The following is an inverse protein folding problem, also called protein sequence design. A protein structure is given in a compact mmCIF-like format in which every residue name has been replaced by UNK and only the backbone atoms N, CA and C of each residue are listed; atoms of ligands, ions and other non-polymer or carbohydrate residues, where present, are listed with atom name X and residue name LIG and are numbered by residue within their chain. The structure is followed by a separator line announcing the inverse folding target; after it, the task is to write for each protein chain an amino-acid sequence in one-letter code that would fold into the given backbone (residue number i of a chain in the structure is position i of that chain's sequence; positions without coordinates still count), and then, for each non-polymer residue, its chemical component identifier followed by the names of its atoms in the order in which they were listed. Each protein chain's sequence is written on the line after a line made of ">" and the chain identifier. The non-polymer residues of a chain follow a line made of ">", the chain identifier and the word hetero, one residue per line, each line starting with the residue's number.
data_IF_573056731770
#
_entry.id   IF_573056731770
#
_cell.length_a   1.000
_cell.length_b   1.000
_cell.length_c   1.000
_cell.angle_alpha   90.00
_cell.angle_beta   90.00
_cell.angle_gamma   90.00
#
_symmetry.space_group_name_H-M   'P 1'
#
loop_
_entity.id
_entity.type
_entity.pdbx_description
1 polymer ?
#
# COMPACT_ATOMS: atom_id res chain seq x y z
N UNK A 1 -36.84 -22.24 7.25
CA UNK A 1 -36.42 -21.11 8.23
C UNK A 1 -35.24 -20.05 7.80
N UNK A 2 -35.03 -18.84 7.76
CA UNK A 2 -34.74 -17.94 7.05
C UNK A 2 -33.17 -18.01 7.31
N UNK A 3 -32.32 -18.67 5.99
CA UNK A 3 -30.80 -18.19 5.89
C UNK A 3 -30.49 -17.07 5.68
N UNK A 4 -31.27 -16.03 5.27
CA UNK A 4 -31.18 -14.97 4.71
C UNK A 4 -30.13 -13.93 5.64
N UNK A 5 -31.16 -13.96 6.51
CA UNK A 5 -30.87 -12.79 7.45
C UNK A 5 -29.43 -12.60 8.14
N UNK A 6 -29.01 -13.60 8.11
CA UNK A 6 -27.03 -13.40 9.16
C UNK A 6 -25.91 -13.21 7.85
N UNK A 7 -26.46 -13.40 6.96
CA UNK A 7 -25.74 -13.33 5.59
C UNK A 7 -25.61 -12.08 5.21
N UNK A 8 -26.81 -11.29 5.45
CA UNK A 8 -26.61 -9.77 4.78
C UNK A 8 -25.88 -9.09 5.84
N UNK A 9 -26.17 -9.17 7.30
CA UNK A 9 -25.60 -8.58 8.43
C UNK A 9 -24.09 -8.61 8.17
N UNK A 10 -23.53 -9.33 8.20
CA UNK A 10 -21.91 -9.98 7.87
C UNK A 10 -21.44 -9.55 7.15
N UNK A 11 -22.14 -9.52 5.38
CA UNK A 11 -21.87 -8.56 4.09
C UNK A 11 -21.53 -7.20 4.67
N UNK A 12 -22.14 -6.22 5.35
CA UNK A 12 -22.53 -4.87 5.71
C UNK A 12 -21.45 -4.70 6.53
N UNK A 13 -20.86 -5.44 7.37
CA UNK A 13 -19.62 -5.90 8.34
C UNK A 13 -18.77 -5.42 7.53
N UNK A 14 -18.33 -6.34 6.37
CA UNK A 14 -17.00 -6.05 5.33
C UNK A 14 -17.21 -5.11 4.60
N UNK A 15 -18.65 -4.53 4.35
CA UNK A 15 -18.89 -3.42 3.50
C UNK A 15 -18.27 -2.03 4.01
N UNK A 16 -18.70 -1.71 5.81
CA UNK A 16 -18.55 -1.03 6.77
C UNK A 16 -16.47 -1.01 6.41
N UNK A 17 -15.74 -1.70 6.58
CA UNK A 17 -14.06 -1.73 6.05
C UNK A 17 -13.84 -1.48 5.14
N UNK A 18 -14.53 -1.83 3.65
CA UNK A 18 -13.79 -2.47 2.67
C UNK A 18 -12.69 -0.84 2.01
N UNK A 19 -13.52 0.24 2.19
CA UNK A 19 -12.63 1.49 1.95
C UNK A 19 -11.35 1.60 2.74
N UNK A 20 -11.07 1.18 3.84
CA UNK A 20 -9.80 0.85 5.47
C UNK A 20 -8.82 -0.41 4.50
N UNK A 21 -9.62 -1.35 4.30
CA UNK A 21 -8.47 -2.31 3.73
C UNK A 21 -7.97 -2.27 2.68
N UNK A 22 -9.14 -1.65 1.29
CA UNK A 22 -8.42 -1.07 0.04
C UNK A 22 -7.02 0.05 0.19
N UNK A 23 -7.77 1.04 1.18
CA UNK A 23 -6.35 1.60 1.47
C UNK A 23 -5.06 1.26 2.38
N UNK A 24 -4.91 0.18 3.11
CA UNK A 24 -4.42 -0.81 3.78
C UNK A 24 -3.39 -1.51 2.59
N UNK A 25 -4.09 -2.26 1.59
CA UNK A 25 -3.89 -2.65 0.70
C UNK A 25 -2.88 -2.00 -0.22
N UNK A 26 -3.48 -1.31 -0.86
CA UNK A 26 -3.04 0.08 -1.79
C UNK A 26 -1.60 0.59 -1.50
N UNK A 27 -1.31 0.63 0.15
CA UNK A 27 -0.02 1.27 0.47
C UNK A 27 0.81 0.24 1.12
N UNK A 28 0.36 -1.09 0.66
CA UNK A 28 1.54 -2.10 0.71
C UNK A 28 1.15 -2.58 -0.46
N UNK A 29 1.04 -2.42 -1.48
CA UNK A 29 1.35 -3.50 -2.43
C UNK A 29 1.63 -2.05 -3.53
N UNK A 30 0.92 -0.71 -3.50
CA UNK A 30 1.24 0.40 -4.61
C UNK A 30 0.59 0.14 -6.28
N UNK A 31 -0.64 -0.39 -5.67
CA UNK A 31 -1.29 -1.44 -7.13
C UNK A 31 -2.45 -1.02 -6.82
N UNK A 32 -3.41 -0.30 -7.41
CA UNK A 32 -4.64 -0.14 -7.30
C UNK A 32 -5.69 -1.68 -7.36
N UNK A 33 -5.12 -2.49 -8.65
CA UNK A 33 -6.18 -3.64 -9.06
C UNK A 33 -5.06 -3.95 -8.00
N UNK A 34 -4.34 -4.65 -7.57
CA UNK A 34 -3.46 -5.96 -6.65
C UNK A 34 -4.06 -5.45 -5.30
N UNK A 35 -4.87 -4.13 -5.16
CA UNK A 35 -5.01 -4.30 -3.64
C UNK A 35 -6.63 -4.25 -3.91
N UNK A 36 -7.49 -4.30 -4.84
CA UNK A 36 -9.00 -4.51 -4.85
C UNK A 36 -9.14 -5.94 -4.82
N UNK A 37 -7.94 -6.68 -5.66
CA UNK A 37 -7.91 -8.43 -5.67
C UNK A 37 -7.51 -8.80 -4.27
N UNK A 38 -6.43 -7.80 -3.29
CA UNK A 38 -6.34 -8.50 -2.20
C UNK A 38 -7.40 -8.31 -1.05
N UNK A 39 -8.55 -7.66 -1.34
CA UNK A 39 -9.53 -7.34 -0.68
C UNK A 39 -10.94 -8.13 -1.22
N UNK A 40 -10.83 -8.33 -2.37
CA UNK A 40 -11.77 -9.27 -2.93
C UNK A 40 -11.14 -10.63 -2.53
N UNK A 41 -10.57 -11.28 -2.21
CA UNK A 41 -9.50 -12.44 -1.96
C UNK A 41 -10.27 -12.41 0.11
N UNK A 42 -9.59 -11.33 0.73
CA UNK A 42 -10.27 -11.19 1.92
C UNK A 42 -11.86 -11.25 2.43
N UNK A 43 -12.32 -10.90 1.17
CA UNK A 43 -13.94 -11.00 1.45
C UNK A 43 -14.27 -12.90 1.15
N UNK A 44 -13.48 -13.43 0.15
CA UNK A 44 -13.78 -14.73 0.64
C UNK A 44 -14.06 -15.63 1.83
N UNK A 45 -12.14 -15.34 2.35
CA UNK A 45 -12.05 -15.46 3.56
C UNK A 45 -12.82 -15.30 4.25
N UNK A 46 -13.52 -14.05 4.37
CA UNK A 46 -14.61 -13.87 5.63
C UNK A 46 -15.82 -14.66 5.12
N UNK A 47 -16.21 -14.66 3.97
CA UNK A 47 -17.41 -15.81 3.58
C UNK A 47 -17.01 -17.26 4.39
N UNK A 48 -15.92 -17.64 3.90
CA UNK A 48 -15.52 -18.83 4.39
C UNK A 48 -15.11 -18.91 5.83
N UNK A 49 -14.92 -17.58 6.87
CA UNK A 49 -14.62 -18.20 8.22
C UNK A 49 -15.76 -18.44 9.11
N UNK A 50 -15.66 -19.19 9.97
CA UNK A 50 -16.84 -19.30 10.94
C UNK A 50 -16.55 -18.19 12.17
N UNK A 51 -17.11 -17.11 11.36
CA UNK A 51 -17.33 -15.37 12.16
C UNK A 51 -18.11 -15.38 13.73
N UNK A 52 -18.38 -16.47 14.40
CA UNK A 52 -18.79 -17.16 15.75
C UNK A 52 -17.29 -16.95 16.57
N UNK A 53 -16.50 -17.36 16.10
CA UNK A 53 -15.24 -17.50 17.00
C UNK A 53 -13.91 -16.41 16.65
N UNK A 54 -14.76 -15.40 15.75
CA UNK A 54 -13.73 -13.91 15.22
C UNK A 54 -14.46 -13.11 16.43
N UNK A 55 -13.52 -12.77 17.79
CA UNK A 55 -13.77 -11.80 18.72
C UNK A 55 -13.76 -10.40 18.23
N UNK A 56 -12.86 -9.79 17.52
CA UNK A 56 -12.98 -8.73 16.82
C UNK A 56 -12.41 -8.73 15.24
N UNK A 57 -13.65 -8.73 14.41
CA UNK A 57 -13.57 -8.69 13.00
C UNK A 57 -12.83 -7.43 12.48
N UNK A 58 -12.46 -6.26 12.73
CA UNK A 58 -11.47 -5.71 11.82
C UNK A 58 -10.19 -5.91 11.99
N UNK A 59 -10.10 -6.34 13.30
CA UNK A 59 -8.18 -6.31 13.58
C UNK A 59 -8.06 -8.03 12.85
N UNK A 60 -9.30 -9.11 12.38
CA UNK A 60 -8.87 -10.35 11.85
C UNK A 60 -9.06 -9.64 10.36
N UNK A 61 -9.60 -9.01 9.75
CA UNK A 61 -10.01 -8.57 8.48
C UNK A 61 -8.60 -7.54 7.87
N UNK A 62 -8.06 -6.61 8.96
CA UNK A 62 -6.99 -6.29 8.60
C UNK A 62 -5.61 -7.38 8.71
N UNK A 63 -5.22 -8.52 9.46
CA UNK A 63 -4.94 -9.37 9.59
C UNK A 63 -4.62 -10.19 8.40
N UNK A 64 -5.44 -10.68 7.82
CA UNK A 64 -5.70 -11.48 6.59
C UNK A 64 -5.33 -10.54 5.68
N UNK A 65 -5.73 -9.09 4.93
CA UNK A 65 -5.54 -8.47 4.04
C UNK A 65 -3.67 -8.29 4.05
N UNK A 66 -3.01 -8.05 5.58
CA UNK A 66 -2.09 -7.39 5.54
C UNK A 66 -1.01 -8.77 4.92
N UNK A 67 -1.34 -9.98 5.68
CA UNK A 67 -1.06 -11.47 4.68
C UNK A 67 -0.78 -11.89 3.41
N UNK A 68 -2.05 -11.56 3.23
CA UNK A 68 -2.67 -11.57 1.72
C UNK A 68 -1.72 -10.62 0.61
N UNK A 69 -1.23 -9.01 1.27
CA UNK A 69 -0.22 -8.49 0.53
C UNK A 69 1.05 -8.88 0.93
N UNK A 70 1.46 -9.42 2.01
CA UNK A 70 2.70 -10.07 2.35
C UNK A 70 3.39 -11.17 1.35
N UNK A 71 2.21 -12.02 1.01
CA UNK A 71 2.65 -12.81 0.28
C UNK A 71 2.65 -12.58 -1.37
N UNK A 72 2.17 -11.79 -1.84
CA UNK A 72 2.00 -10.99 -3.34
C UNK A 72 2.96 -10.42 -3.04
N UNK A 73 3.57 -9.46 -1.86
CA UNK A 73 5.15 -9.03 -2.76
C UNK A 73 6.36 -9.79 -2.05
N UNK A 74 6.35 -11.10 -1.56
CA UNK A 74 7.06 -11.78 -1.63
C UNK A 74 7.67 -12.32 -2.50
N UNK A 75 6.36 -12.59 -3.19
CA UNK A 75 6.08 -13.50 -4.66
C UNK A 75 6.45 -12.85 -6.11
N UNK A 76 6.06 -11.48 -5.65
CA UNK A 76 6.76 -10.65 -7.09
C UNK A 76 8.10 -10.08 -6.60
N UNK A 77 8.97 -10.19 -5.87
CA UNK A 77 10.38 -10.52 -5.17
C UNK A 77 10.47 -11.33 -5.93
N UNK A 78 10.81 -12.98 -5.68
CA UNK A 78 10.97 -13.54 -6.26
C UNK A 78 11.01 -14.37 -7.64
N UNK A 79 9.96 -13.28 -8.27
CA UNK A 79 9.58 -13.74 -10.16
C UNK A 79 10.39 -12.45 -10.01
N UNK A 80 11.51 -11.59 -9.31
CA UNK A 80 11.83 -10.05 -10.10
C UNK A 80 10.84 -9.34 -11.15
N UNK A 81 9.74 -9.75 -11.04
CA UNK A 81 8.71 -9.00 -11.34
C UNK A 81 8.77 -7.51 -10.60
N UNK A 82 9.62 -6.79 -11.64
CA UNK A 82 8.98 -5.10 -11.34
C UNK A 82 7.64 -4.74 -11.83
N UNK A 83 7.00 -4.39 -11.06
CA UNK A 83 5.73 -3.81 -11.50
C UNK A 83 5.49 -2.47 -12.07
N UNK A 84 6.53 -3.04 -13.72
CA UNK A 84 6.57 -1.97 -14.52
C UNK A 84 4.92 -1.94 -15.37
N UNK A 85 4.00 -1.14 -15.19
CA UNK A 85 2.78 -1.59 -15.86
C UNK A 85 1.29 -0.44 -15.34
N UNK A 86 1.26 -0.26 -14.41
CA UNK A 86 -0.21 0.50 -13.89
C UNK A 86 0.09 1.56 -13.24
N UNK A 87 0.76 2.29 -13.28
CA UNK A 87 0.88 3.75 -12.39
C UNK A 87 0.20 5.10 -13.15
N UNK A 88 -1.35 4.81 -12.30
CA UNK A 88 -2.16 5.84 -11.99
C UNK A 88 -2.58 5.39 -10.91
N UNK A 89 -2.54 5.89 -9.50
CA UNK A 89 -3.33 5.80 -8.68
C UNK A 89 -4.58 6.07 -8.87
N UNK A 90 -5.40 5.32 -8.66
CA UNK A 90 -7.20 5.49 -8.95
C UNK A 90 -7.41 6.79 -7.19
N UNK A 91 -7.69 7.63 -7.35
CA UNK A 91 -8.36 8.80 -6.66
C UNK A 91 -8.79 8.42 -5.06
N UNK A 92 -8.38 7.65 -4.71
CA UNK A 92 -9.07 7.61 -3.62
C UNK A 92 -8.01 8.08 -1.80
N UNK A 93 -7.83 9.24 -1.66
CA UNK A 93 -7.33 9.84 -0.44
C UNK A 93 -7.60 10.82 -0.09
N UNK A 94 -9.18 11.32 0.11
CA UNK A 94 -9.69 11.98 1.28
C UNK A 94 -9.42 11.89 2.71
N UNK A 95 -8.58 12.40 3.41
CA UNK A 95 -7.79 11.59 5.01
C UNK A 95 -6.90 11.43 4.95
N UNK A 96 -6.41 11.18 4.34
CA UNK A 96 -4.80 9.85 4.22
C UNK A 96 -3.92 10.67 5.35
N UNK A 97 -3.57 10.18 6.58
CA UNK A 97 -2.40 10.62 7.28
C UNK A 97 -0.80 10.41 6.86
N UNK A 98 -0.59 9.89 5.72
CA UNK A 98 0.56 9.64 5.08
C UNK A 98 0.85 10.60 3.88
N UNK A 99 -0.31 11.37 3.60
CA UNK A 99 0.04 12.32 2.61
C UNK A 99 0.03 13.71 2.98
N UNK A 100 -0.10 13.68 3.77
CA UNK A 100 0.08 14.96 5.23
C UNK A 100 -0.59 16.36 4.39
N UNK A 101 -0.65 17.33 4.55
CA UNK A 101 -2.03 18.66 4.09
C UNK A 101 -1.27 18.81 2.28
N UNK A 102 -1.88 18.29 1.71
CA UNK A 102 -1.88 18.36 0.17
C UNK A 102 -3.30 19.29 0.18
N UNK A 103 -3.14 20.35 -0.41
CA UNK A 103 -4.44 21.45 -1.15
C UNK A 103 -4.84 20.86 -2.15
N UNK A 104 -4.22 20.58 -3.42
CA UNK A 104 -4.87 20.41 -4.84
C UNK A 104 -4.04 19.01 -4.71
N UNK A 105 -4.99 18.53 -6.11
CA UNK A 105 -5.11 16.97 -6.49
C UNK A 105 -4.13 17.02 -6.79
N UNK A 106 -3.15 17.47 -7.78
CA UNK A 106 -1.34 17.90 -7.95
C UNK A 106 -0.68 16.96 -7.17
N UNK A 107 -0.86 17.82 -6.07
CA UNK A 107 0.05 17.95 -4.60
C UNK A 107 -0.07 16.17 -4.10
N UNK A 108 -1.68 15.99 -4.19
CA UNK A 108 -1.83 14.86 -3.39
C UNK A 108 -1.63 13.35 -3.76
N UNK A 109 -1.23 13.83 -5.63
CA UNK A 109 -1.11 12.72 -6.40
C UNK A 109 0.62 12.81 -6.39
N UNK A 110 1.23 13.81 -6.29
CA UNK A 110 2.75 13.91 -6.24
C UNK A 110 3.05 13.42 -5.08
N UNK A 111 2.37 13.53 -4.00
CA UNK A 111 2.88 12.76 -2.09
C UNK A 111 2.90 11.60 -2.59
N UNK A 112 1.79 11.09 -2.91
CA UNK A 112 1.25 9.40 -3.09
C UNK A 112 2.45 8.94 -4.48
N UNK A 113 2.86 9.27 -4.98
CA UNK A 113 3.97 8.77 -5.89
C UNK A 113 4.83 8.48 -4.71
N UNK A 114 5.64 9.91 -4.10
CA UNK A 114 6.50 9.70 -3.56
C UNK A 114 6.77 8.97 -2.27
N UNK A 115 5.48 8.82 -1.62
CA UNK A 115 5.48 7.74 -0.77
C UNK A 115 5.22 6.35 -1.35
N UNK A 116 4.89 5.56 -2.10
CA UNK A 116 5.04 4.55 -2.84
C UNK A 116 6.29 4.43 -3.26
N UNK A 117 7.34 5.21 -3.89
CA UNK A 117 8.44 5.10 -4.39
C UNK A 117 9.24 4.82 -3.47
N UNK A 118 9.23 5.64 -2.17
CA UNK A 118 9.80 5.30 -0.46
C UNK A 118 9.02 4.16 0.05
N UNK A 119 8.18 3.50 0.03
CA UNK A 119 7.85 1.95 0.21
C UNK A 119 9.07 0.83 -0.59
N UNK A 120 9.26 1.00 -1.99
CA UNK A 120 9.56 0.23 -2.63
C UNK A 120 10.70 -0.02 -2.25
N UNK A 121 11.89 0.75 -1.32
CA UNK A 121 13.21 0.56 -0.70
C UNK A 121 12.80 -0.33 0.61
N UNK A 122 11.73 -0.49 0.92
CA UNK A 122 11.87 -1.86 2.22
C UNK A 122 11.56 -3.00 2.08
N UNK A 123 11.79 -4.22 2.56
CA UNK A 123 11.77 -5.19 3.06
C UNK A 123 9.81 -5.28 3.56
N UNK A 124 8.94 -6.32 2.88
CA UNK A 124 7.95 -6.67 2.32
C UNK A 124 7.65 -6.40 4.33
N UNK A 125 7.94 -7.10 5.08
CA UNK A 125 7.55 -6.96 6.75
C UNK A 125 8.07 -5.62 7.28
N UNK A 126 9.07 -5.01 6.75
CA UNK A 126 9.35 -3.40 7.27
C UNK A 126 8.15 -2.50 6.37
N UNK A 127 8.07 -2.73 5.61
CA UNK A 127 6.88 -1.96 4.76
C UNK A 127 5.44 -2.21 5.55
N UNK A 128 5.00 -3.90 5.76
CA UNK A 128 4.10 -3.63 6.46
C UNK A 128 3.80 -3.20 8.09
N UNK A 129 5.02 -3.05 8.57
CA UNK A 129 5.20 -2.58 10.29
C UNK A 129 4.82 -0.92 9.79
N UNK A 130 5.58 -0.17 8.92
CA UNK A 130 6.10 1.06 8.99
C UNK A 130 4.09 1.36 8.33
N UNK A 131 3.72 0.78 7.34
CA UNK A 131 2.36 1.33 7.45
C UNK A 131 0.87 1.21 8.31
N UNK A 132 1.29 -0.23 9.06
CA UNK A 132 0.47 -0.35 10.16
C UNK A 132 0.77 0.73 11.05
N UNK A 133 1.75 0.83 11.25
CA UNK A 133 2.22 1.80 12.09
C UNK A 133 1.66 3.50 12.20
N UNK A 134 2.38 3.45 10.93
CA UNK A 134 2.29 5.47 10.71
C UNK A 134 0.82 5.41 9.79
N UNK A 135 0.20 4.76 9.28
CA UNK A 135 -1.02 5.37 8.46
C UNK A 135 -1.90 4.60 9.26
N UNK A 136 -2.10 3.91 10.10
CA UNK A 136 -3.38 2.96 10.78
C UNK A 136 -2.88 3.18 12.54
N UNK A 137 -1.79 3.54 12.74
CA UNK A 137 -1.64 4.11 14.26
C UNK A 137 -1.71 2.88 15.29
N UNK A 138 -1.55 1.70 14.25
CA UNK A 138 -1.65 0.25 15.52
C UNK A 138 -0.28 0.34 16.46
N UNK A 139 -0.54 -0.36 17.91
CA UNK A 139 0.45 -0.65 18.88
C UNK A 139 1.43 -1.55 18.31
N UNK A 140 2.55 -1.65 18.52
CA UNK A 140 3.13 -2.65 18.53
C UNK A 140 2.91 -4.09 18.40
N UNK A 141 2.61 -4.21 19.60
CA UNK A 141 1.55 -5.62 20.19
C UNK A 141 0.37 -5.99 18.80
N UNK A 142 -0.03 -5.40 18.92
CA UNK A 142 -1.45 -5.34 17.78
C UNK A 142 -0.43 -5.81 16.10
N UNK A 143 0.60 -5.00 15.82
CA UNK A 143 1.40 -5.27 15.09
C UNK A 143 2.26 -6.82 14.85
N UNK A 144 2.48 -6.89 15.94
CA UNK A 144 3.07 -8.38 16.17
C UNK A 144 2.06 -9.75 16.36
N UNK A 145 1.16 -9.32 16.70
CA UNK A 145 0.05 -10.37 16.49
C UNK A 145 -0.36 -10.87 15.25
N UNK A 146 -0.70 -9.44 14.12
CA UNK A 146 -1.19 -9.70 12.51
C UNK A 146 0.12 -10.38 11.96
N UNK A 147 1.43 -9.81 12.30
CA UNK A 147 2.10 -10.32 11.58
C UNK A 147 3.44 -11.74 11.92
N UNK A 148 2.87 -12.04 13.13
CA UNK A 148 2.91 -13.26 13.97
C UNK A 148 4.76 -12.78 14.23
N UNK A 149 5.03 -11.72 14.86
CA UNK A 149 6.48 -11.68 14.84
C UNK A 149 6.52 -11.26 16.46
N UNK A 150 7.78 -11.19 17.34
CA UNK A 150 8.03 -10.41 18.48
C UNK A 150 7.48 -9.30 18.43
N UNK A 151 6.86 -8.28 19.60
CA UNK A 151 6.58 -6.78 19.07
C UNK A 151 7.94 -6.30 19.37
N UNK A 152 9.42 -6.72 19.67
CA UNK A 152 10.61 -6.07 19.72
C UNK A 152 10.95 -6.05 18.64
N UNK A 153 10.64 -7.21 17.38
CA UNK A 153 10.85 -7.51 16.55
C UNK A 153 10.12 -6.03 15.41
N UNK A 154 9.33 -5.98 15.59
CA UNK A 154 8.18 -4.93 15.22
C UNK A 154 8.81 -3.71 15.51
N UNK A 155 8.91 -2.99 16.36
CA UNK A 155 9.99 -2.03 16.92
C UNK A 155 11.38 -1.99 15.89
N UNK A 156 11.93 -3.05 15.95
CA UNK A 156 13.22 -3.13 14.78
C UNK A 156 12.95 -2.94 13.25
N UNK A 157 11.98 -3.59 13.22
CA UNK A 157 11.48 -3.63 11.40
C UNK A 157 11.24 -1.97 11.26
N UNK A 158 10.61 -1.33 12.37
CA UNK A 158 9.81 0.38 12.13
C UNK A 158 11.15 0.59 11.98
N UNK A 159 12.17 0.79 13.15
CA UNK A 159 13.69 1.69 12.94
C UNK A 159 14.30 1.10 11.86
N UNK A 160 14.27 -0.07 11.37
CA UNK A 160 15.13 0.18 9.76
C UNK A 160 14.48 0.59 8.77
N UNK A 161 13.28 0.36 8.87
CA UNK A 161 12.10 0.79 7.71
C UNK A 161 12.43 2.96 7.80
N UNK A 162 12.31 3.31 9.06
CA UNK A 162 12.51 4.37 9.02
C UNK A 162 14.01 5.39 8.47
N UNK A 163 15.00 4.66 8.87
CA UNK A 163 16.40 4.90 8.26
C UNK A 163 16.01 4.39 6.99
N UNK A 164 15.99 3.44 6.21
CA UNK A 164 15.72 3.36 4.89
C UNK A 164 15.34 4.46 4.14
N UNK A 165 13.99 5.01 4.73
CA UNK A 165 13.84 6.33 4.10
C UNK A 165 14.45 7.53 4.21
N UNK A 166 14.68 7.62 5.39
CA UNK A 166 15.77 8.75 5.86
C UNK A 166 17.00 8.58 4.82
N UNK A 167 17.79 7.63 4.22
CA UNK A 167 18.37 7.49 3.52
C UNK A 167 18.12 7.63 2.07
N UNK A 168 16.93 7.40 1.61
CA UNK A 168 16.55 7.45 0.50
C UNK A 168 16.22 9.20 0.24
N UNK A 169 15.53 9.85 1.15
CA UNK A 169 15.43 11.35 1.00
C UNK A 169 16.73 11.86 1.05
N UNK A 170 17.79 11.35 1.80
CA UNK A 170 19.01 12.10 1.39
C UNK A 170 20.17 11.59 0.39
N UNK A 171 19.81 10.79 -0.54
CA UNK A 171 20.37 10.29 -1.49
C UNK A 171 19.90 10.04 -2.74
N UNK A 172 18.66 10.92 -2.89
CA UNK A 172 18.29 11.50 -3.95
C UNK A 172 19.22 12.92 -4.36
N UNK A 173 19.99 12.92 -5.24
CA UNK A 173 20.88 14.40 -5.38
C UNK A 173 19.24 15.30 -5.71
N UNK A 174 19.45 16.54 -5.84
CA UNK A 174 18.74 17.70 -5.68
C UNK A 174 18.54 17.42 -7.28
N UNK A 175 17.38 17.03 -8.22
CA UNK A 175 17.04 16.89 -9.60
C UNK A 175 16.62 18.33 -9.97
N UNK A 176 17.59 19.07 -10.15
CA UNK A 176 17.05 20.38 -11.03
C UNK A 176 15.26 20.39 -11.46
N UNK A 177 14.80 21.05 -10.83
CA UNK A 177 13.46 20.86 -11.98
C UNK A 177 13.55 21.64 -13.24
N UNK A 178 14.26 22.08 -13.54
CA UNK A 178 14.35 22.32 -15.04
C UNK A 178 14.95 21.43 -15.60
N UNK A 179 15.90 20.77 -15.46
CA UNK A 179 16.21 19.62 -15.68
C UNK A 179 15.31 18.37 -16.42
N UNK A 180 14.59 17.78 -14.68
CA UNK A 180 13.75 17.12 -15.17
C UNK A 180 12.66 17.62 -15.90
N UNK A 181 12.07 18.71 -16.14
CA UNK A 181 11.04 19.39 -17.18
C UNK A 181 11.57 19.29 -18.44
N UNK A 182 12.74 19.41 -18.61
CA UNK A 182 13.82 19.32 -20.06
C UNK A 182 13.30 18.14 -20.72
N UNK A 183 14.06 16.98 -19.49
CA UNK A 183 13.51 15.17 -20.19
C UNK A 183 12.72 14.51 -20.06
N UNK A 184 11.51 15.41 -19.40
CA UNK A 184 10.11 15.03 -19.70
C UNK A 184 9.47 15.72 -21.33
N UNK A 185 10.06 17.04 -21.55
CA UNK A 185 9.13 17.34 -22.57
C UNK A 185 9.80 16.77 -23.80
N UNK A 186 11.24 16.52 -23.92
CA UNK A 186 12.11 15.52 -24.82
C UNK A 186 11.48 14.38 -25.11
N UNK A 187 10.95 13.77 -24.09
CA UNK A 187 10.73 12.74 -24.02
C UNK A 187 8.86 12.46 -24.46
N UNK A 188 8.36 13.61 -24.35
CA UNK A 188 7.06 13.92 -24.64
C UNK A 188 6.94 13.98 -26.30
N UNK A 189 7.70 14.86 -26.80
CA UNK A 189 8.43 14.78 -27.91
C UNK A 189 8.66 14.00 -28.85
N UNK A 190 9.47 13.34 -28.05
CA UNK A 190 9.75 11.35 -28.85
C UNK A 190 8.48 10.81 -29.40
N UNK A 191 7.71 10.36 -28.19
CA UNK A 191 6.85 9.35 -27.69
C UNK A 191 5.36 9.72 -28.90
N UNK A 192 5.46 11.21 -29.25
CA UNK A 192 4.23 11.99 -30.06
C UNK A 192 4.67 11.92 -31.45
N UNK A 193 6.50 12.17 -31.54
CA UNK A 193 6.74 12.28 -33.22
C UNK A 193 7.40 11.19 -33.74
N UNK A 194 7.54 9.84 -32.51
CA UNK A 194 8.38 9.29 -32.97
C UNK A 194 9.90 9.25 -33.42
N UNK A 195 10.62 10.24 -32.92
CA UNK A 195 12.11 10.51 -33.19
C UNK A 195 12.75 10.16 -31.82
N UNK A 196 13.33 9.50 -31.66
CA UNK A 196 13.91 8.98 -30.58
C UNK A 196 15.61 9.38 -30.18
N UNK A 197 15.80 10.30 -31.31
CA UNK A 197 17.03 10.54 -31.73
C UNK A 197 17.65 11.99 -30.39
N UNK A 198 16.80 12.47 -29.84
CA UNK A 198 16.84 13.15 -29.03
C UNK A 198 16.97 12.81 -27.66
N UNK A 199 16.86 11.55 -27.05
CA UNK A 199 16.66 10.66 -25.98
C UNK A 199 18.38 10.43 -25.52
N UNK A 200 19.35 10.88 -25.36
CA UNK A 200 20.14 10.46 -24.84
C UNK A 200 20.75 10.93 -22.98
#
# INVERSE_FOLDING_TARGET
>A
MDGTAPDRFDTRRFEAGRNRLASLAYRLLGSAADAEDAVQDAFLHWQAADRRRIDVPEAWLTKVVTNLCLDRLRSARARRERAAGAWLPEPLLDGDPMLGPADTFEQRESVSLAVLTLMERLSPVERAVYVLREAFSYPHAEIAEILDVTESASQQHLHRARRRIAAARRGGAEVDPASARRIVAEFLAAASSGRTERLV
#
